data_IF_055440848637
#
_entry.id   IF_055440848637
#
_cell.length_a   1.000
_cell.length_b   1.000
_cell.length_c   1.000
_cell.angle_alpha   90.00
_cell.angle_beta   90.00
_cell.angle_gamma   90.00
#
_symmetry.space_group_name_H-M   'P 1'
#
loop_
_entity.id
_entity.type
_entity.pdbx_description
1 polymer ?
#
# COMPACT_ATOMS: atom_id res chain seq x y z
N UNK A 1 -12.43 5.05 3.90
CA UNK A 1 -11.38 3.57 3.08
C UNK A 1 -11.67 3.69 1.71
N UNK A 2 -10.38 3.26 1.10
CA UNK A 2 -10.92 3.10 -0.28
C UNK A 2 -9.95 1.95 -0.61
N UNK A 3 -11.29 1.24 -1.47
CA UNK A 3 -10.60 -0.45 -1.96
C UNK A 3 -10.48 -0.47 -3.44
N UNK A 4 -9.60 -0.97 -4.01
CA UNK A 4 -9.64 -1.29 -5.67
C UNK A 4 -9.04 -2.76 -5.58
N UNK A 5 -9.73 -3.74 -7.03
CA UNK A 5 -9.46 -4.84 -7.33
C UNK A 5 -7.49 -5.04 -8.01
N UNK A 6 -7.08 -5.49 -7.52
CA UNK A 6 -5.78 -5.33 -8.31
C UNK A 6 -5.87 -6.75 -9.03
N UNK A 7 -4.90 -7.24 -9.70
CA UNK A 7 -4.17 -8.41 -10.16
C UNK A 7 -3.09 -8.29 -9.87
N UNK A 8 -2.60 -9.90 -9.70
CA UNK A 8 -0.91 -9.85 -9.75
C UNK A 8 -0.03 -9.45 -10.99
N UNK A 9 1.03 -8.52 -10.66
CA UNK A 9 1.74 -7.16 -11.52
C UNK A 9 0.95 -5.98 -11.62
N UNK A 10 -0.31 -5.68 -10.48
CA UNK A 10 -0.64 -4.25 -10.96
C UNK A 10 -0.58 -3.95 -10.43
N UNK A 11 -0.39 -2.37 -10.13
CA UNK A 11 0.17 -1.22 -9.07
C UNK A 11 -1.05 -0.26 -8.93
N UNK A 12 -1.34 0.04 -8.10
CA UNK A 12 -2.69 1.72 -7.30
C UNK A 12 -1.58 2.50 -6.92
N UNK A 13 -2.29 3.40 -6.98
CA UNK A 13 -1.33 4.61 -6.32
C UNK A 13 -3.29 5.44 -6.00
N UNK A 14 -2.71 6.36 -4.73
CA UNK A 14 -3.76 7.09 -3.83
C UNK A 14 -2.74 8.39 -3.01
N UNK A 15 -3.49 9.40 -3.50
CA UNK A 15 -3.26 10.44 -3.07
C UNK A 15 -3.45 11.30 -2.06
N UNK A 16 -2.78 11.12 -0.61
CA UNK A 16 -4.02 11.64 0.14
C UNK A 16 -3.44 12.49 1.03
N UNK A 17 -4.58 13.67 1.79
CA UNK A 17 -4.00 14.65 2.15
C UNK A 17 -3.39 14.66 3.88
N UNK A 18 -2.72 14.67 4.53
CA UNK A 18 -2.31 14.57 6.16
C UNK A 18 -2.50 15.67 6.50
N UNK A 19 -3.00 15.99 7.26
CA UNK A 19 -3.20 17.16 8.42
C UNK A 19 -1.99 17.44 9.22
N UNK A 20 -1.47 18.21 9.23
CA UNK A 20 -0.29 18.89 10.27
C UNK A 20 -0.40 18.44 11.90
N UNK A 21 0.24 17.98 12.99
CA UNK A 21 -0.26 18.27 14.03
C UNK A 21 -0.57 16.77 14.38
N UNK A 22 -0.82 15.91 13.23
CA UNK A 22 -2.23 14.74 13.85
C UNK A 22 -0.58 13.39 13.52
N UNK A 23 -0.71 12.21 14.31
CA UNK A 23 -0.25 10.71 14.34
C UNK A 23 -1.23 10.32 13.42
N UNK A 24 -0.63 9.58 12.19
CA UNK A 24 -1.56 8.66 11.84
C UNK A 24 -1.41 7.28 12.06
N UNK A 25 -2.03 6.27 11.52
CA UNK A 25 -2.07 4.90 11.09
C UNK A 25 -2.31 4.66 9.50
N UNK A 26 -1.20 4.15 8.61
CA UNK A 26 -2.32 3.90 7.23
C UNK A 26 -2.10 2.04 7.50
N UNK A 27 -3.23 1.47 7.22
CA UNK A 27 -3.74 0.04 7.20
C UNK A 27 -3.70 -0.58 5.57
N UNK A 28 -2.98 -1.52 5.11
CA UNK A 28 -3.55 -1.93 4.00
C UNK A 28 -3.90 -3.75 4.27
N UNK A 29 -4.85 -3.94 3.92
CA UNK A 29 -5.72 -5.18 3.74
C UNK A 29 -6.39 -5.86 2.42
N UNK A 30 -6.08 -7.01 2.23
CA UNK A 30 -5.77 -7.79 0.74
C UNK A 30 -6.74 -9.10 1.33
N UNK A 31 -6.76 -9.61 -0.25
CA UNK A 31 -7.42 -11.02 -0.06
C UNK A 31 -6.28 -11.69 -0.48
N UNK A 32 -6.11 -12.79 0.37
CA UNK A 32 -5.48 -14.26 0.48
C UNK A 32 -5.11 -14.51 -1.32
N UNK A 33 -5.90 -14.63 -2.11
CA UNK A 33 -6.11 -14.96 -3.30
C UNK A 33 -4.90 -14.81 -4.15
N UNK A 34 -4.81 -12.62 -4.01
CA UNK A 34 -3.94 -12.37 -4.49
C UNK A 34 -2.17 -12.52 -3.75
N UNK A 35 -2.12 -12.98 -2.44
CA UNK A 35 -0.82 -13.31 -2.12
C UNK A 35 0.03 -12.03 -1.59
N UNK A 36 1.20 -11.56 -1.89
CA UNK A 36 1.57 -11.14 -1.28
C UNK A 36 1.16 -9.30 -1.63
N UNK A 37 1.32 -7.94 -0.71
CA UNK A 37 0.87 -7.53 -1.08
C UNK A 37 1.84 -6.19 -0.26
N UNK A 38 2.64 -5.23 -1.39
CA UNK A 38 3.99 -4.40 -1.45
C UNK A 38 3.17 -3.18 -0.90
N UNK A 39 3.40 -2.17 0.15
CA UNK A 39 2.98 -0.71 -0.11
C UNK A 39 4.12 -0.01 0.19
N UNK A 40 4.04 1.41 -0.19
CA UNK A 40 4.66 1.99 0.24
C UNK A 40 4.18 3.20 0.09
N UNK A 41 5.04 4.73 1.36
CA UNK A 41 4.64 6.07 1.26
C UNK A 41 5.59 6.95 0.86
N UNK A 42 5.39 7.58 -0.31
CA UNK A 42 5.98 8.63 -0.83
C UNK A 42 5.56 9.52 -1.09
N UNK A 43 6.15 10.85 -0.84
CA UNK A 43 6.11 12.37 -0.94
C UNK A 43 5.52 12.71 -2.51
N UNK A 44 5.42 14.09 -2.66
CA UNK A 44 4.68 14.57 -4.28
C UNK A 44 5.97 14.42 -5.06
N UNK A 45 7.10 14.39 -4.51
CA UNK A 45 8.32 14.04 -5.31
C UNK A 45 8.46 12.64 -5.49
N UNK A 46 7.88 11.59 -5.28
CA UNK A 46 8.17 10.56 -5.20
C UNK A 46 9.35 9.56 -4.52
N UNK A 47 9.92 10.76 -3.55
CA UNK A 47 10.80 10.06 -2.79
C UNK A 47 9.85 9.14 -1.47
N UNK A 48 10.33 8.07 -0.86
CA UNK A 48 10.08 6.76 -0.31
C UNK A 48 10.42 7.81 1.20
N UNK A 49 8.93 7.81 1.85
CA UNK A 49 9.08 7.73 3.03
C UNK A 49 9.00 6.69 3.96
N UNK A 50 8.16 5.58 3.49
CA UNK A 50 8.10 4.45 4.18
C UNK A 50 7.99 3.21 3.11
N UNK A 51 8.07 2.06 3.21
CA UNK A 51 8.59 0.97 2.24
C UNK A 51 8.22 -0.41 3.08
N UNK A 52 7.04 -1.09 2.93
CA UNK A 52 6.82 -2.38 3.96
C UNK A 52 7.63 -3.92 3.70
N UNK A 53 8.09 -3.59 2.21
CA UNK A 53 9.50 -4.79 2.27
C UNK A 53 10.74 -4.65 3.38
N UNK A 54 10.86 -3.21 4.00
CA UNK A 54 11.91 -3.19 4.17
C UNK A 54 11.31 -3.54 5.84
N UNK A 55 10.44 -3.74 5.85
CA UNK A 55 9.98 -3.73 7.87
C UNK A 55 8.81 -5.38 7.58
N UNK A 56 9.25 -6.40 7.08
CA UNK A 56 8.50 -7.56 7.02
C UNK A 56 7.49 -7.87 6.69
N UNK A 57 7.04 -7.23 5.45
CA UNK A 57 5.65 -6.90 5.31
C UNK A 57 4.84 -6.47 6.10
N UNK A 58 5.46 -6.04 6.90
CA UNK A 58 4.23 -5.07 7.69
C UNK A 58 3.14 -4.81 7.00
N UNK A 59 1.70 -4.38 7.94
CA UNK A 59 0.30 -4.39 6.96
C UNK A 59 -0.18 -3.14 7.30
N UNK A 60 0.51 -2.52 8.53
CA UNK A 60 0.34 -1.39 9.41
C UNK A 60 1.68 -0.50 9.39
N UNK A 61 1.46 0.71 9.11
CA UNK A 61 2.35 1.77 9.43
C UNK A 61 1.92 3.26 10.35
N UNK A 62 2.46 3.51 11.55
CA UNK A 62 2.06 4.60 11.62
C UNK A 62 3.51 5.69 11.76
N UNK A 63 2.69 7.55 11.66
CA UNK A 63 3.57 8.22 11.37
C UNK A 63 3.25 9.19 12.05
N UNK A 64 4.06 10.42 12.32
CA UNK A 64 3.93 11.53 12.98
C UNK A 64 3.87 12.68 11.93
N UNK A 65 2.72 13.39 11.55
CA UNK A 65 3.10 14.72 10.36
C UNK A 65 2.91 16.26 10.84
N UNK A 66 4.36 16.46 10.67
CA UNK A 66 4.33 18.49 11.15
C UNK A 66 3.62 18.90 10.06
N UNK A 67 3.56 19.30 9.14
CA UNK A 67 2.83 20.14 8.46
C UNK A 67 2.19 19.48 7.61
N UNK A 68 0.86 19.97 6.91
CA UNK A 68 -0.30 19.51 5.88
C UNK A 68 0.79 18.97 4.78
N UNK A 69 0.44 17.90 4.57
CA UNK A 69 1.43 17.59 2.98
C UNK A 69 0.31 16.79 2.27
N UNK A 70 0.71 16.26 1.39
CA UNK A 70 0.16 15.15 0.46
C UNK A 70 0.89 13.90 0.53
N UNK A 71 0.38 12.60 0.25
CA UNK A 71 1.42 11.52 0.39
C UNK A 71 0.55 10.78 -0.22
N UNK A 72 1.62 10.06 -1.33
CA UNK A 72 1.34 8.82 -2.24
C UNK A 72 1.40 7.59 -1.43
N UNK A 73 0.33 6.93 -1.17
CA UNK A 73 -0.09 5.31 -1.44
C UNK A 73 0.44 4.70 -2.33
N UNK A 74 1.19 4.22 -2.49
CA UNK A 74 1.48 3.53 -3.39
C UNK A 74 1.11 1.97 -3.11
N UNK A 75 0.50 0.66 -3.74
CA UNK A 75 0.02 -0.19 -3.71
C UNK A 75 0.74 -1.11 -4.97
N UNK A 76 1.40 -2.30 -4.26
CA UNK A 76 2.10 -3.51 -5.32
C UNK A 76 1.60 -4.38 -5.08
N UNK A 77 0.92 -5.53 -6.45
CA UNK A 77 0.68 -6.69 -6.16
C UNK A 77 1.86 -7.06 -6.78
N UNK A 78 3.16 -7.93 -6.67
CA UNK A 78 4.48 -8.35 -7.02
C UNK A 78 3.63 -10.06 -8.22
N UNK A 79 4.14 -10.02 -9.39
CA UNK A 79 3.97 -10.96 -9.76
C UNK A 79 4.86 -12.44 -9.40
N UNK A 80 3.60 -13.53 -8.78
CA UNK A 80 4.59 -14.68 -8.51
C UNK A 80 5.04 -15.68 -9.70
N UNK A 81 6.45 -16.19 -9.63
CA UNK A 81 6.98 -16.30 -10.48
C UNK A 81 7.26 -17.83 -10.54
N UNK A 82 5.88 -18.46 -10.64
CA UNK A 82 6.07 -20.18 -9.97
C UNK A 82 6.85 -21.08 -11.59
N UNK A 83 7.87 -21.34 -11.46
CA UNK A 83 8.47 -22.38 -12.76
C UNK A 83 8.82 -21.66 -14.24
N UNK A 84 8.67 -20.80 -14.36
CA UNK A 84 8.86 -20.11 -15.44
C UNK A 84 7.59 -19.97 -17.05
N UNK A 85 6.41 -20.14 -16.36
CA UNK A 85 5.34 -20.45 -16.99
C UNK A 85 4.32 -19.71 -16.65
N UNK A 86 3.92 -18.79 -17.54
CA UNK A 86 3.08 -17.74 -17.40
C UNK A 86 1.75 -18.74 -16.72
N UNK A 87 0.88 -18.62 -15.53
CA UNK A 87 -0.12 -19.07 -15.09
C UNK A 87 -1.26 -18.81 -16.27
N UNK A 88 -2.33 -19.53 -16.68
CA UNK A 88 -3.00 -19.15 -17.41
C UNK A 88 -4.22 -18.28 -16.60
N UNK A 89 -4.22 -18.47 -14.93
CA UNK A 89 -5.45 -17.41 -14.75
C UNK A 89 -4.20 -16.55 -13.93
N UNK A 90 -4.17 -15.75 -13.67
CA UNK A 90 -3.85 -14.65 -12.70
C UNK A 90 -5.01 -14.35 -12.13
N UNK A 91 -4.97 -14.29 -10.60
CA UNK A 91 -5.56 -13.96 -9.30
C UNK A 91 -5.83 -12.71 -9.56
N UNK A 92 -7.62 -12.34 -8.88
CA UNK A 92 -7.53 -11.11 -8.84
C UNK A 92 -8.28 -10.91 -7.46
N UNK A 93 -7.93 -10.00 -6.72
CA UNK A 93 -8.33 -9.55 -5.25
C UNK A 93 -8.80 -8.22 -4.67
N UNK A 94 -9.49 -7.97 -3.51
CA UNK A 94 -9.91 -6.67 -3.11
C UNK A 94 -8.48 -6.05 -2.42
N UNK A 95 -8.07 -5.47 -2.83
CA UNK A 95 -7.21 -4.73 -1.94
C UNK A 95 -7.67 -2.97 -1.24
N UNK A 96 -7.74 -3.16 0.70
CA UNK A 96 -8.39 -1.74 1.14
C UNK A 96 -6.92 -1.05 1.62
N UNK A 97 -7.28 0.42 1.45
CA UNK A 97 -6.29 1.13 2.38
C UNK A 97 -7.35 1.90 3.41
N UNK A 98 -7.26 1.26 4.51
CA UNK A 98 -7.45 2.27 5.73
C UNK A 98 -6.56 3.42 6.54
N UNK A 99 -6.83 4.56 6.68
CA UNK A 99 -6.10 5.28 7.54
C UNK A 99 -7.12 5.99 8.30
N UNK A 100 -6.59 5.92 9.83
CA UNK A 100 -7.21 6.48 10.71
C UNK A 100 -5.71 7.13 11.54
N UNK A 101 -6.42 7.73 13.22
CA UNK A 101 -5.93 8.16 13.78
C UNK A 101 -5.09 7.72 14.96
N UNK A 102 -3.97 7.52 15.25
CA UNK A 102 -2.86 7.18 15.95
C UNK A 102 -3.13 8.13 17.65
N UNK A 103 -4.55 7.71 18.29
CA UNK A 103 -4.31 8.33 19.52
C UNK A 103 -3.33 7.87 20.53
#
# INVERSE_FOLDING_TARGET
>A
MNSAILAEGETAELLLTFYGGQSYRVAVCSQEVIGQVEFRLLDTKRNVIFDNTQHNLAKTWDFNVKSTQQIIVEINVPKRTEGGKAVAMVPTGCVTILVGFKE
#
